data_IF_468000909790
#
_entry.id   IF_468000909790
#
_cell.length_a   1.000
_cell.length_b   1.000
_cell.length_c   1.000
_cell.angle_alpha   90.00
_cell.angle_beta   90.00
_cell.angle_gamma   90.00
#
_symmetry.space_group_name_H-M   'P 1'
#
loop_
_entity.id
_entity.type
_entity.pdbx_description
1 polymer ?
#
# COMPACT_ATOMS: atom_id res chain seq x y z
N UNK A 1 7.91 -14.02 -7.72
CA UNK A 1 7.98 -13.40 -6.19
C UNK A 1 8.00 -12.02 -6.87
N UNK A 2 7.53 -11.14 -6.07
CA UNK A 2 7.76 -9.42 -6.74
C UNK A 2 8.11 -8.82 -5.38
N UNK A 3 9.43 -7.78 -5.68
CA UNK A 3 9.59 -6.85 -4.45
C UNK A 3 9.10 -5.48 -5.25
N UNK A 4 8.90 -4.28 -4.25
CA UNK A 4 8.44 -2.89 -4.71
C UNK A 4 8.77 -2.04 -3.80
N UNK A 5 8.18 -0.98 -4.20
CA UNK A 5 8.43 0.57 -3.17
C UNK A 5 7.41 1.38 -3.31
N UNK A 6 6.70 1.88 -2.44
CA UNK A 6 5.61 3.36 -2.83
C UNK A 6 6.57 4.31 -3.02
N UNK A 7 6.04 4.78 -4.27
CA UNK A 7 6.49 6.30 -5.06
C UNK A 7 6.24 7.53 -4.72
N UNK A 8 4.58 7.98 -4.26
CA UNK A 8 3.68 8.35 -4.18
C UNK A 8 2.12 8.06 -3.18
N UNK A 9 1.80 8.40 -2.11
CA UNK A 9 0.62 8.31 -1.39
C UNK A 9 -0.11 9.81 -1.51
N UNK A 10 -1.14 9.93 -1.73
CA UNK A 10 -2.27 10.91 -2.24
C UNK A 10 -3.26 10.63 -0.92
N UNK A 11 -3.40 11.36 -0.07
CA UNK A 11 -3.74 11.34 1.31
C UNK A 11 -5.65 11.59 1.04
N UNK A 12 -6.65 10.94 1.34
CA UNK A 12 -8.02 11.00 0.81
C UNK A 12 -8.74 12.18 1.92
N UNK A 13 -8.17 12.65 2.89
CA UNK A 13 -8.36 13.78 3.46
C UNK A 13 -7.71 14.84 3.32
N UNK A 14 -8.88 16.21 3.21
CA UNK A 14 -8.44 17.28 2.46
C UNK A 14 -7.28 18.21 3.81
N UNK A 15 -7.49 18.07 4.88
CA UNK A 15 -6.55 18.72 6.13
C UNK A 15 -5.19 18.16 5.79
N UNK A 16 -5.30 16.95 4.78
CA UNK A 16 -3.62 15.54 5.03
C UNK A 16 -2.75 16.11 3.58
N UNK A 17 -1.74 16.46 3.44
CA UNK A 17 -0.81 16.41 2.67
C UNK A 17 0.12 15.63 2.66
N UNK A 18 0.18 14.64 1.65
CA UNK A 18 1.37 14.07 2.09
C UNK A 18 2.84 14.77 1.68
N UNK A 19 3.93 14.79 2.10
CA UNK A 19 5.38 15.21 2.23
C UNK A 19 6.39 13.47 1.68
N UNK A 20 5.79 12.55 1.13
CA UNK A 20 6.79 11.55 0.79
C UNK A 20 6.50 10.64 1.24
N UNK A 21 6.41 9.36 0.57
CA UNK A 21 6.10 7.79 1.27
C UNK A 21 7.32 7.22 1.35
N UNK A 22 7.56 5.71 2.02
CA UNK A 22 8.49 4.89 2.20
C UNK A 22 8.14 3.84 2.52
N UNK A 23 8.76 2.88 2.39
CA UNK A 23 8.27 1.61 2.37
C UNK A 23 8.42 0.70 1.46
N UNK A 24 7.97 -0.90 1.97
CA UNK A 24 8.00 -1.84 1.06
C UNK A 24 7.25 -2.48 0.20
N UNK A 25 6.57 -3.47 -0.60
CA UNK A 25 5.80 -4.62 -0.79
C UNK A 25 6.62 -5.69 -1.24
N UNK A 26 5.83 -6.60 -0.54
CA UNK A 26 6.34 -8.24 -1.26
C UNK A 26 5.48 -9.31 -1.45
N UNK A 27 5.45 -9.62 -2.92
CA UNK A 27 4.36 -10.59 -3.48
C UNK A 27 5.28 -12.04 -3.47
N UNK A 28 3.95 -13.08 -2.92
CA UNK A 28 4.77 -14.41 -3.74
C UNK A 28 3.22 -14.86 -4.59
N UNK A 29 3.77 -15.74 -5.52
CA UNK A 29 3.03 -16.06 -6.47
C UNK A 29 2.83 -17.54 -6.31
N UNK A 30 2.29 -18.52 -6.50
CA UNK A 30 2.21 -19.47 -6.43
C UNK A 30 1.57 -20.30 -7.72
N UNK A 31 1.91 -21.05 -7.91
CA UNK A 31 1.77 -21.95 -9.64
C UNK A 31 0.20 -21.90 -10.11
N UNK A 32 -0.34 -21.79 -9.18
CA UNK A 32 -2.33 -21.31 -9.43
C UNK A 32 -2.57 -20.35 -10.21
N UNK A 33 -1.52 -19.19 -10.37
CA UNK A 33 -1.91 -17.43 -10.56
C UNK A 33 -2.46 -16.61 -9.54
N UNK A 34 -3.06 -17.56 -8.69
CA UNK A 34 -3.40 -16.44 -7.25
C UNK A 34 -2.04 -16.55 -5.97
N UNK A 35 -1.63 -15.32 -5.61
CA UNK A 35 -0.61 -15.23 -4.49
C UNK A 35 -1.43 -14.44 -3.55
N UNK A 36 0.54 -14.35 -2.22
CA UNK A 36 -0.20 -13.29 -1.52
C UNK A 36 0.97 -12.40 -0.84
N UNK A 37 0.40 -11.04 0.04
CA UNK A 37 1.42 -10.15 -0.23
C UNK A 37 1.66 -9.53 1.16
N UNK A 38 2.86 -8.94 1.03
CA UNK A 38 2.87 -8.33 2.43
C UNK A 38 2.96 -7.12 2.29
N UNK A 39 2.51 -5.74 2.88
CA UNK A 39 2.93 -4.27 2.07
C UNK A 39 2.94 -3.49 3.75
N UNK A 40 4.11 -2.79 3.63
CA UNK A 40 4.06 -2.32 4.95
C UNK A 40 5.13 -0.51 4.74
N UNK A 41 4.36 0.65 4.08
CA UNK A 41 4.86 1.49 4.12
C UNK A 41 4.64 2.87 5.60
N UNK A 42 5.03 3.90 5.15
CA UNK A 42 4.89 5.09 6.50
C UNK A 42 4.84 6.37 5.15
N UNK A 43 4.13 7.25 5.54
CA UNK A 43 3.54 8.49 4.76
C UNK A 43 4.05 9.99 5.87
N UNK A 44 4.70 10.78 5.42
CA UNK A 44 4.95 11.71 6.35
C UNK A 44 3.59 12.92 5.70
N UNK A 45 3.58 13.26 7.08
CA UNK A 45 2.31 14.75 6.54
C UNK A 45 2.90 15.71 6.56
N UNK A 46 2.93 16.86 5.69
CA UNK A 46 3.51 18.02 5.23
C UNK A 46 3.18 18.95 6.46
N UNK A 47 4.19 19.40 6.76
CA UNK A 47 4.51 20.48 8.19
C UNK A 47 4.26 20.13 9.57
N UNK A 48 4.46 18.55 9.26
CA UNK A 48 4.37 17.81 10.64
C UNK A 48 4.88 16.71 10.90
N UNK A 49 5.08 16.47 12.10
CA UNK A 49 6.39 15.52 12.58
C UNK A 49 5.56 14.08 12.25
N UNK A 50 4.42 14.49 12.51
CA UNK A 50 3.37 12.77 12.14
C UNK A 50 3.74 12.26 10.86
N UNK A 51 3.46 10.98 11.01
CA UNK A 51 3.58 9.88 9.96
C UNK A 51 2.51 8.76 9.91
N UNK A 52 2.23 8.42 8.94
CA UNK A 52 0.74 7.40 8.84
C UNK A 52 1.53 6.05 8.88
N UNK A 53 1.52 5.15 9.51
CA UNK A 53 2.04 3.73 9.22
C UNK A 53 0.93 2.81 8.61
N UNK A 54 1.05 1.98 7.60
CA UNK A 54 0.14 1.24 6.92
C UNK A 54 1.26 -0.48 6.60
N UNK A 55 0.06 -1.11 7.28
CA UNK A 55 0.72 -2.56 6.82
C UNK A 55 -0.37 -3.72 6.70
N UNK A 56 -0.23 -3.99 5.78
CA UNK A 56 -1.45 -4.67 4.64
C UNK A 56 -1.25 -6.05 4.45
N UNK A 57 -1.71 -6.52 4.48
CA UNK A 57 -1.96 -8.42 3.54
C UNK A 57 -2.67 -8.79 2.70
N UNK A 58 -2.27 -9.36 1.49
CA UNK A 58 -2.85 -8.94 0.18
C UNK A 58 -3.19 -10.30 -0.60
N UNK A 59 -4.12 -10.51 -1.31
CA UNK A 59 -4.43 -12.08 -1.62
C UNK A 59 -4.42 -11.26 -3.42
N UNK A 60 -4.22 -11.71 -4.29
CA UNK A 60 -4.00 -11.45 -5.53
C UNK A 60 -4.25 -12.83 -6.59
N UNK A 61 -4.64 -11.60 -7.78
CA UNK A 61 -4.37 -13.03 -8.45
C UNK A 61 -3.98 -12.26 -10.15
N UNK A 62 -3.05 -13.06 -10.97
CA UNK A 62 -2.38 -12.55 -11.70
C UNK A 62 -3.24 -13.19 -13.37
N UNK A 63 -3.93 -11.94 -14.08
CA UNK A 63 -4.44 -12.48 -15.37
C UNK A 63 -3.56 -13.27 -15.98
N UNK A 64 -3.56 -14.21 -17.09
CA UNK A 64 -2.80 -14.04 -17.79
C UNK A 64 -3.12 -14.08 -19.02
N UNK A 65 -2.67 -12.97 -19.27
CA UNK A 65 -2.85 -11.73 -20.59
C UNK A 65 -1.38 -12.51 -21.47
N UNK A 66 -1.06 -12.62 -22.59
CA UNK A 66 0.16 -12.33 -23.08
C UNK A 66 0.46 -11.64 -23.58
N UNK A 67 2.02 -11.04 -23.39
CA UNK A 67 3.11 -9.92 -23.32
C UNK A 67 3.15 -9.03 -22.31
N UNK A 68 1.96 -9.23 -21.25
CA UNK A 68 1.95 -8.12 -20.25
C UNK A 68 1.60 -8.69 -18.94
N UNK A 69 2.04 -8.68 -17.76
CA UNK A 69 1.50 -8.82 -16.75
C UNK A 69 0.62 -8.09 -15.76
N UNK A 70 -0.81 -8.68 -15.46
CA UNK A 70 -1.50 -7.93 -14.89
C UNK A 70 -2.06 -8.30 -13.53
N UNK A 71 -1.71 -7.94 -12.72
CA UNK A 71 -2.67 -8.68 -11.46
C UNK A 71 -3.29 -7.88 -11.04
N UNK A 72 -4.25 -8.07 -10.08
CA UNK A 72 -5.36 -7.43 -9.28
C UNK A 72 -5.34 -8.10 -7.92
N UNK A 73 -5.75 -7.30 -7.31
CA UNK A 73 -5.80 -7.58 -5.75
C UNK A 73 -6.43 -7.04 -5.16
N UNK A 74 -7.00 -7.82 -3.60
CA UNK A 74 -7.18 -7.08 -2.09
C UNK A 74 -6.53 -7.27 -1.23
N UNK A 75 -6.36 -6.59 -0.18
CA UNK A 75 -5.64 -6.48 1.05
C UNK A 75 -6.61 -5.92 1.74
N UNK A 76 -6.61 -6.35 3.63
CA UNK A 76 -6.53 -5.78 4.47
C UNK A 76 -5.47 -5.93 5.69
N UNK A 77 -5.53 -4.94 6.43
CA UNK A 77 -4.63 -4.70 7.92
C UNK A 77 -4.59 -3.34 8.53
N UNK A 78 -3.88 -2.44 8.88
CA UNK A 78 -4.29 -1.84 9.64
C UNK A 78 -3.19 -0.65 9.46
N UNK A 79 -3.78 0.89 9.54
CA UNK A 79 -2.84 1.71 9.78
C UNK A 79 -3.19 2.57 11.31
N UNK A 80 -2.13 2.83 11.36
CA UNK A 80 -1.94 3.77 12.79
C UNK A 80 -1.22 5.47 12.64
N UNK A 81 -1.29 6.24 13.37
CA UNK A 81 -0.82 7.35 13.60
C UNK A 81 0.46 7.87 14.10
N UNK A 82 2.09 7.96 14.05
CA UNK A 82 3.29 7.89 14.90
C UNK A 82 3.68 9.46 15.07
N UNK A 83 3.67 9.50 16.11
CA UNK A 83 4.24 10.72 16.88
C UNK A 83 4.54 10.13 18.05
N UNK A 84 5.36 11.43 18.48
CA UNK A 84 5.31 11.46 19.90
C UNK A 84 4.83 11.20 21.04
N UNK A 85 3.06 11.78 20.56
CA UNK A 85 1.79 11.46 21.64
C UNK A 85 0.76 10.71 21.00
N UNK A 86 0.96 10.38 20.20
CA UNK A 86 -0.21 9.83 18.85
C UNK A 86 -0.84 8.49 19.58
N UNK A 87 0.45 7.76 19.95
CA UNK A 87 -0.18 5.79 20.50
C UNK A 87 -0.88 6.36 21.43
N UNK A 88 -0.88 7.33 22.69
CA UNK A 88 -2.10 7.72 23.61
C UNK A 88 -3.03 8.46 23.04
N UNK A 89 -3.55 8.75 21.68
CA UNK A 89 -4.27 9.93 21.55
C UNK A 89 -5.40 9.29 20.72
N UNK A 90 -4.54 8.16 20.27
CA UNK A 90 -5.33 7.48 18.64
C UNK A 90 -5.62 6.28 18.65
N UNK A 91 -6.40 5.55 18.21
CA UNK A 91 -6.59 4.14 17.71
C UNK A 91 -5.83 3.60 16.84
N UNK A 92 -5.50 2.87 16.40
CA UNK A 92 -5.15 1.70 15.30
C UNK A 92 -6.10 1.96 14.44
N UNK A 93 -6.60 2.08 13.28
CA UNK A 93 -7.49 2.06 12.31
C UNK A 93 -7.39 0.78 11.40
N UNK A 94 -8.54 0.23 10.68
CA UNK A 94 -8.61 -0.85 9.96
C UNK A 94 -8.35 -0.59 8.58
N UNK A 95 -7.13 -0.70 7.72
CA UNK A 95 -7.37 -0.60 6.74
C UNK A 95 -7.53 -1.80 5.90
N UNK A 96 -8.24 -1.02 4.42
CA UNK A 96 -8.46 -2.43 3.34
C UNK A 96 -8.30 -1.41 1.72
N UNK A 97 -7.72 -2.14 1.32
CA UNK A 97 -7.16 -1.99 -0.60
C UNK A 97 -7.69 -2.54 -1.84
N UNK A 98 -7.83 -2.44 -2.53
CA UNK A 98 -8.04 -2.90 -3.88
C UNK A 98 -6.85 -2.19 -4.48
N UNK A 99 -5.76 -3.02 -5.58
CA UNK A 99 -4.92 -2.62 -6.43
C UNK A 99 -5.12 -3.29 -7.30
N UNK A 100 -4.15 -2.80 -8.85
CA UNK A 100 -3.58 -3.40 -9.83
C UNK A 100 -2.25 -3.19 -10.14
N UNK A 101 -1.53 -3.88 -10.78
CA UNK A 101 -0.34 -3.75 -11.11
C UNK A 101 -0.08 -4.38 -12.57
N UNK A 102 0.68 -3.46 -13.04
CA UNK A 102 1.04 -3.81 -14.47
C UNK A 102 2.56 -3.79 -15.22
N UNK A 103 2.97 -4.88 -15.08
CA UNK A 103 4.16 -5.81 -15.40
C UNK A 103 4.60 -5.81 -16.68
N UNK A 104 5.49 -5.36 -17.46
CA UNK A 104 6.03 -5.49 -18.79
C UNK A 104 7.50 -6.20 -18.63
N UNK A 105 7.48 -7.64 -19.12
CA UNK A 105 8.98 -7.99 -19.29
C UNK A 105 10.11 -7.41 -19.55
N UNK A 106 11.45 -7.39 -18.81
CA UNK A 106 12.71 -6.54 -18.94
C UNK A 106 13.54 -7.26 -19.81
N UNK A 107 13.74 -9.00 -18.71
CA UNK A 107 15.12 -9.81 -18.87
C UNK A 107 13.74 -10.85 -18.77
N UNK A 108 13.66 -12.40 -19.90
CA UNK A 108 12.98 -13.65 -19.93
C UNK A 108 12.68 -13.84 -18.95
N UNK A 109 13.34 -13.77 -17.46
CA UNK A 109 12.53 -13.92 -15.88
C UNK A 109 12.14 -12.56 -15.13
N UNK A 110 12.60 -11.61 -15.61
CA UNK A 110 11.75 -10.46 -14.59
C UNK A 110 11.48 -9.39 -15.36
N UNK A 111 10.33 -9.06 -14.85
CA UNK A 111 9.26 -7.70 -15.05
C UNK A 111 9.57 -6.72 -14.06
N UNK A 112 9.41 -5.42 -14.74
CA UNK A 112 8.99 -4.12 -13.85
C UNK A 112 7.77 -3.92 -13.74
N UNK A 113 7.30 -3.34 -12.98
CA UNK A 113 5.75 -3.23 -13.11
C UNK A 113 5.45 -2.14 -11.88
N UNK A 114 4.37 -1.50 -12.10
CA UNK A 114 3.45 -0.40 -11.82
C UNK A 114 2.74 -0.58 -11.40
N UNK A 115 2.17 0.02 -10.11
CA UNK A 115 1.31 -0.74 -9.53
C UNK A 115 0.40 0.50 -8.63
N UNK A 116 -0.95 0.68 -8.58
CA UNK A 116 -1.79 1.98 -8.37
C UNK A 116 -2.80 1.16 -7.23
N UNK A 117 -2.92 1.25 -5.77
CA UNK A 117 -3.63 1.35 -4.84
C UNK A 117 -4.60 2.51 -4.16
N UNK A 118 -5.57 1.74 -4.35
CA UNK A 118 -7.17 2.28 -3.22
C UNK A 118 -6.91 2.02 -2.06
N UNK A 119 -6.69 2.75 -1.08
CA UNK A 119 -6.67 2.73 0.41
C UNK A 119 -7.53 3.32 0.96
N UNK A 120 -8.62 2.43 1.84
CA UNK A 120 -9.87 2.99 2.28
C UNK A 120 -9.22 2.94 4.09
N UNK A 121 -8.49 3.70 5.17
CA UNK A 121 -8.50 3.31 6.44
C UNK A 121 -8.91 4.79 7.10
N UNK A 122 -9.00 4.66 7.98
CA UNK A 122 -9.55 5.98 9.49
C UNK A 122 -9.23 5.57 10.51
N UNK A 123 -8.23 6.66 11.38
CA UNK A 123 -8.15 6.33 12.48
C UNK A 123 -8.90 7.16 13.27
N UNK A 124 -9.41 6.79 14.30
CA UNK A 124 -10.25 7.51 15.61
C UNK A 124 -9.41 8.18 16.67
N UNK A 125 -9.63 9.15 17.12
CA UNK A 125 -9.43 9.95 18.62
C UNK A 125 -9.74 9.16 19.63
N UNK A 126 -8.95 8.96 20.43
CA UNK A 126 -9.63 8.41 21.88
C UNK A 126 -10.25 9.08 23.06
N UNK A 127 -10.04 10.30 22.62
CA UNK A 127 -10.27 11.85 23.57
C UNK A 127 -11.66 12.08 22.95
N UNK A 128 -12.07 12.10 21.81
CA UNK A 128 -13.11 12.82 20.89
C UNK A 128 -13.43 12.24 19.44
N UNK A 129 -14.67 13.01 19.36
CA UNK A 129 -15.33 12.16 17.96
C UNK A 129 -14.77 12.22 16.37
N UNK A 130 -13.29 12.52 16.85
CA UNK A 130 -12.90 12.97 15.40
C UNK A 130 -12.27 11.73 14.82
N UNK A 131 -12.58 11.51 13.72
CA UNK A 131 -11.71 10.61 12.42
C UNK A 131 -11.13 10.99 11.18
N UNK A 132 -9.80 10.81 11.67
CA UNK A 132 -8.89 11.05 10.17
C UNK A 132 -8.94 9.83 9.07
N UNK A 133 -9.45 10.27 7.56
CA UNK A 133 -8.95 9.56 6.81
C UNK A 133 -7.87 9.05 6.43
N UNK A 134 -7.44 8.80 6.96
CA UNK A 134 -5.58 8.12 6.42
C UNK A 134 -5.34 7.27 5.40
N UNK A 135 -6.44 6.69 4.72
CA UNK A 135 -6.58 6.00 3.26
C UNK A 135 -5.97 7.16 2.18
N UNK A 136 -6.14 6.48 0.89
CA UNK A 136 -6.19 7.33 -0.64
C UNK A 136 -5.16 6.55 -1.09
N UNK A 137 -4.59 7.29 -2.32
CA UNK A 137 -4.24 6.61 -3.80
C UNK A 137 -2.68 6.46 -3.21
N UNK A 138 -2.19 5.07 -3.42
CA UNK A 138 -0.86 4.87 -3.43
C UNK A 138 -0.76 4.67 -5.09
N UNK A 139 0.90 4.93 -5.36
CA UNK A 139 1.16 4.61 -6.44
C UNK A 139 2.93 4.11 -6.10
N UNK A 140 3.22 2.95 -6.42
CA UNK A 140 4.56 1.88 -6.15
C UNK A 140 4.82 1.64 -7.94
N UNK A 141 6.64 1.36 -7.51
CA UNK A 141 7.03 0.46 -8.61
C UNK A 141 7.92 -0.43 -7.72
N UNK A 142 8.24 -1.52 -8.85
CA UNK A 142 8.90 -2.69 -8.51
C UNK A 142 9.50 -3.60 -9.61
N UNK A 143 9.77 -4.57 -8.98
CA UNK A 143 10.25 -5.92 -9.83
C UNK A 143 10.09 -7.10 -9.18
N UNK A 144 9.35 -8.30 -10.47
CA UNK A 144 9.07 -9.50 -9.90
C UNK A 144 10.07 -10.52 -10.78
N UNK A 145 10.06 -11.77 -10.29
CA UNK A 145 10.70 -12.79 -11.04
C UNK A 145 10.05 -14.15 -10.61
N UNK A 146 10.41 -14.64 -11.79
CA UNK A 146 9.71 -15.98 -11.86
C UNK A 146 8.25 -15.56 -12.35
N UNK A 147 8.05 -15.94 -13.83
CA UNK A 147 6.66 -15.96 -14.34
C UNK A 147 6.69 -17.29 -15.43
#
# INVERSE_FOLDING_TARGET
MSAGIPLSHDIKDENLDSDGVSGFFFHVKFPILVGVGLENYETKIKDSDTKIGTTMYDIFYLLPIPVINLTVGLGAGQSELKCSTCSSSYDVGTATQIYSSLGIPILGIMDAHLSYRIVNSSVKSKNGSEEYKTGGNVLGAGISIGF
#
